data_IF_848757716740
#
_entry.id   IF_848757716740
#
_cell.length_a   1.000
_cell.length_b   1.000
_cell.length_c   1.000
_cell.angle_alpha   90.00
_cell.angle_beta   90.00
_cell.angle_gamma   90.00
#
_symmetry.space_group_name_H-M   'P 1'
#
loop_
_entity.id
_entity.type
_entity.pdbx_description
1 polymer ?
#
# COMPACT_ATOMS: atom_id res chain seq x y z
N UNK A 1 -0.84 -19.31 10.72
CA UNK A 1 -1.10 -17.82 9.81
C UNK A 1 0.10 -17.04 9.96
N UNK A 2 -0.15 -16.60 8.46
CA UNK A 2 1.38 -15.82 8.07
C UNK A 2 1.34 -14.70 8.91
N UNK A 3 1.99 -13.93 9.61
CA UNK A 3 1.72 -12.25 10.53
C UNK A 3 2.08 -11.41 9.11
N UNK A 4 1.03 -10.38 9.05
CA UNK A 4 0.93 -9.41 8.43
C UNK A 4 0.75 -8.18 9.59
N UNK A 5 1.34 -6.55 9.45
CA UNK A 5 1.56 -5.68 9.92
C UNK A 5 0.80 -5.01 8.46
N UNK A 6 -0.10 -3.68 9.37
CA UNK A 6 -0.66 -3.16 7.97
C UNK A 6 0.10 -1.47 8.42
N UNK A 7 0.69 -0.82 7.36
CA UNK A 7 0.96 0.68 8.01
C UNK A 7 0.62 1.38 6.51
N UNK A 8 -0.01 2.24 7.07
CA UNK A 8 -0.97 3.54 6.51
C UNK A 8 -0.20 4.81 6.45
N UNK A 9 0.03 5.56 5.55
CA UNK A 9 0.46 6.80 5.74
C UNK A 9 -0.85 7.55 5.71
N UNK A 10 -0.55 8.70 6.22
CA UNK A 10 -1.53 9.84 6.00
C UNK A 10 -0.96 11.14 5.91
N UNK A 11 -1.75 12.59 5.72
CA UNK A 11 -0.79 13.57 5.26
C UNK A 11 -2.19 14.96 5.66
N UNK A 12 -2.55 15.18 6.92
CA UNK A 12 -3.58 16.10 6.67
C UNK A 12 -4.96 15.83 6.03
N UNK A 13 -5.53 14.96 6.05
CA UNK A 13 -6.64 14.62 5.05
C UNK A 13 -7.42 13.32 6.40
N UNK A 14 -7.73 13.90 7.38
CA UNK A 14 -8.43 13.32 8.72
C UNK A 14 -9.76 12.72 8.37
N UNK A 15 -10.60 13.45 7.49
CA UNK A 15 -11.72 12.52 6.84
C UNK A 15 -12.01 11.82 6.00
N UNK A 16 -10.60 11.97 4.95
CA UNK A 16 -10.47 10.69 3.96
C UNK A 16 -9.94 9.05 4.88
N UNK A 17 -9.12 9.89 6.02
CA UNK A 17 -8.54 8.30 6.67
C UNK A 17 -9.79 7.81 7.48
N UNK A 18 -10.64 8.45 8.10
CA UNK A 18 -11.55 7.92 8.80
C UNK A 18 -12.68 7.18 7.63
N UNK A 19 -12.87 7.73 6.23
CA UNK A 19 -13.26 6.54 5.15
C UNK A 19 -12.47 5.26 5.31
N UNK A 20 -11.25 5.46 4.83
CA UNK A 20 -10.43 4.45 4.44
C UNK A 20 -10.37 3.54 5.80
N UNK A 21 -10.75 3.88 6.56
CA UNK A 21 -10.57 2.58 8.04
C UNK A 21 -11.67 1.92 8.35
N UNK A 22 -13.37 3.28 7.92
CA UNK A 22 -14.20 2.57 7.82
C UNK A 22 -14.55 1.47 7.03
N UNK A 23 -14.23 1.73 5.81
CA UNK A 23 -14.25 0.63 4.68
C UNK A 23 -12.97 -0.48 4.85
N UNK A 24 -12.33 0.06 5.38
CA UNK A 24 -10.94 -1.32 5.76
C UNK A 24 -11.03 -2.56 6.66
N UNK A 25 -11.81 -1.66 7.89
CA UNK A 25 -12.19 -2.58 8.89
C UNK A 25 -13.96 -3.84 8.75
N UNK A 26 -14.41 -3.01 7.96
CA UNK A 26 -15.24 -3.80 7.27
C UNK A 26 -15.47 -4.68 6.26
N UNK A 27 -14.32 -4.62 5.63
CA UNK A 27 -14.07 -5.57 4.48
C UNK A 27 -12.74 -6.76 5.06
N UNK A 28 -12.03 -5.97 6.47
CA UNK A 28 -11.32 -7.23 6.05
C UNK A 28 -11.58 -8.24 7.05
N UNK A 29 -11.30 -9.28 6.32
CA UNK A 29 -11.39 -10.62 7.19
C UNK A 29 -10.18 -11.52 7.97
N UNK A 30 -8.57 -11.00 7.32
CA UNK A 30 -7.58 -11.30 8.01
C UNK A 30 -7.12 -10.87 9.44
N UNK A 31 -6.33 -12.01 10.54
CA UNK A 31 -6.30 -11.69 11.86
C UNK A 31 -5.11 -10.81 11.26
N UNK A 32 -4.75 -9.71 11.75
CA UNK A 32 -3.70 -9.01 11.51
C UNK A 32 -2.74 -9.14 13.00
N UNK A 33 -1.02 -8.56 12.69
CA UNK A 33 -0.40 -8.59 13.87
C UNK A 33 -0.24 -7.25 14.22
N UNK A 34 -0.38 -6.07 13.78
CA UNK A 34 -0.42 -4.59 14.30
C UNK A 34 -0.85 -3.88 12.91
N UNK A 35 -1.80 -2.77 13.49
CA UNK A 35 -1.99 -1.89 12.30
C UNK A 35 -1.31 -0.31 12.78
N UNK A 36 -0.78 0.21 11.96
CA UNK A 36 0.69 1.67 12.21
C UNK A 36 -0.21 2.35 11.35
N UNK A 37 -0.46 3.63 11.68
CA UNK A 37 -0.77 4.51 11.20
C UNK A 37 0.77 6.16 11.31
N UNK A 38 0.59 6.52 10.59
CA UNK A 38 1.80 7.47 9.98
C UNK A 38 1.07 8.65 9.91
N UNK A 39 1.20 9.97 10.40
CA UNK A 39 0.94 11.10 9.80
C UNK A 39 1.85 12.27 9.57
N UNK A 40 2.39 12.49 8.56
CA UNK A 40 3.07 13.68 8.24
C UNK A 40 3.00 15.06 7.95
N UNK A 41 1.49 15.58 8.62
CA UNK A 41 1.24 16.48 8.61
C UNK A 41 1.83 17.78 9.41
N UNK A 42 3.18 17.32 10.48
CA UNK A 42 3.73 18.32 11.51
C UNK A 42 2.61 18.70 12.38
N UNK A 43 1.84 17.84 12.52
CA UNK A 43 0.37 18.46 13.52
C UNK A 43 0.43 17.47 14.51
N UNK A 44 1.00 16.94 15.65
CA UNK A 44 0.92 16.23 16.55
C UNK A 44 -0.67 15.85 17.26
N UNK A 45 -1.43 14.60 16.57
CA UNK A 45 -2.83 14.08 17.31
C UNK A 45 -3.47 14.95 17.05
N UNK A 46 -3.67 14.98 15.04
CA UNK A 46 -4.31 15.49 14.67
C UNK A 46 -5.66 14.56 14.23
N UNK A 47 -5.53 13.64 14.28
CA UNK A 47 -5.92 11.96 14.27
C UNK A 47 -6.69 11.85 15.45
N UNK A 48 -6.21 12.16 16.33
CA UNK A 48 -6.43 11.77 18.13
C UNK A 48 -7.99 11.34 18.23
N UNK A 49 -9.11 12.00 17.49
CA UNK A 49 -10.40 11.48 18.10
C UNK A 49 -11.32 10.43 17.02
N UNK A 50 -9.81 9.62 16.22
CA UNK A 50 -9.75 8.20 15.31
C UNK A 50 -9.38 7.32 16.87
N UNK A 51 -8.84 7.17 17.72
CA UNK A 51 -8.48 6.37 18.53
C UNK A 51 -9.61 6.01 19.00
N UNK A 52 -10.44 6.53 19.86
CA UNK A 52 -11.91 5.82 20.38
C UNK A 52 -12.61 4.83 19.01
N UNK A 53 -12.96 5.46 17.88
CA UNK A 53 -13.08 4.59 16.94
C UNK A 53 -12.57 3.31 16.46
N UNK A 54 -10.90 3.14 16.47
CA UNK A 54 -10.44 2.54 15.98
C UNK A 54 -9.36 1.95 17.11
N UNK A 55 -9.49 1.65 18.28
CA UNK A 55 -8.88 1.40 19.41
C UNK A 55 -7.36 0.08 18.66
N UNK A 56 -7.75 -0.75 17.98
CA UNK A 56 -6.76 -1.71 17.49
C UNK A 56 -5.64 -0.85 16.79
N UNK A 57 -5.65 0.17 16.28
CA UNK A 57 -4.74 1.20 15.42
C UNK A 57 -4.07 1.78 16.31
N UNK A 58 -2.60 1.79 15.82
CA UNK A 58 -1.59 2.98 16.63
C UNK A 58 -1.05 4.21 15.72
N UNK A 59 -1.35 5.23 16.34
CA UNK A 59 -0.88 6.20 15.78
C UNK A 59 0.36 7.18 16.08
N UNK A 60 0.72 7.07 14.58
CA UNK A 60 1.87 8.17 15.24
C UNK A 60 2.38 9.08 14.57
N UNK A 61 2.85 10.30 14.82
CA UNK A 61 3.14 11.78 14.01
C UNK A 61 4.37 12.20 13.94
N UNK A 62 4.83 12.84 12.54
CA UNK A 62 5.92 13.36 12.81
C UNK A 62 5.46 14.79 12.97
N UNK A 63 6.58 14.96 13.95
CA UNK A 63 6.65 16.46 14.50
C UNK A 63 6.67 17.69 12.95
N UNK A 64 7.58 17.21 11.86
CA UNK A 64 7.41 18.04 11.15
C UNK A 64 7.30 17.06 9.38
N UNK A 65 6.85 17.77 8.78
CA UNK A 65 6.38 17.43 7.28
C UNK A 65 7.77 16.89 7.07
N UNK A 66 7.86 15.26 7.03
CA UNK A 66 9.40 14.44 6.31
C UNK A 66 8.78 14.41 4.45
N UNK A 67 8.08 14.30 4.25
CA UNK A 67 7.55 13.63 2.92
C UNK A 67 7.09 12.22 3.07
N UNK A 68 6.10 11.57 1.36
CA UNK A 68 6.01 10.39 2.01
C UNK A 68 6.70 9.24 2.33
N UNK A 69 7.80 9.44 1.02
CA UNK A 69 8.78 7.85 1.48
C UNK A 69 9.64 7.81 2.83
N UNK A 70 9.61 8.84 3.40
CA UNK A 70 10.70 8.79 4.66
C UNK A 70 9.61 8.46 5.80
N UNK A 71 8.23 8.78 5.56
CA UNK A 71 7.49 8.43 6.30
C UNK A 71 7.02 6.93 6.68
N UNK A 72 7.59 6.37 5.15
CA UNK A 72 7.05 5.30 5.03
C UNK A 72 8.27 4.35 5.73
N UNK A 73 9.32 4.69 5.47
CA UNK A 73 10.72 4.57 5.68
C UNK A 73 10.50 4.18 7.04
N UNK A 74 9.95 5.21 7.96
CA UNK A 74 10.33 5.65 9.39
C UNK A 74 9.34 4.36 10.04
N UNK A 75 8.16 3.69 9.68
CA UNK A 75 7.24 2.82 9.98
C UNK A 75 8.26 1.23 9.65
N UNK A 76 8.24 1.28 8.39
CA UNK A 76 8.77 0.18 7.94
C UNK A 76 9.75 -0.28 8.65
N UNK A 77 11.09 0.99 9.00
CA UNK A 77 11.43 0.27 10.21
C UNK A 77 11.02 -0.45 11.93
N UNK A 78 9.80 0.07 12.41
CA UNK A 78 9.37 -0.60 13.40
C UNK A 78 8.29 -2.13 13.10
N UNK A 79 8.24 -2.62 11.18
CA UNK A 79 7.87 -3.48 11.72
C UNK A 79 8.60 -4.60 11.83
N UNK A 80 7.97 -5.59 12.37
CA UNK A 80 8.91 -7.11 13.00
C UNK A 80 8.04 -8.24 11.93
N UNK A 81 6.93 -8.11 11.35
CA UNK A 81 6.46 -9.30 10.96
C UNK A 81 6.51 -9.83 9.16
N UNK A 82 6.85 -10.68 8.64
CA UNK A 82 7.24 -11.16 7.29
C UNK A 82 6.95 -10.29 6.25
N UNK A 83 5.57 -9.82 6.28
CA UNK A 83 4.24 -9.31 5.34
C UNK A 83 3.99 -7.28 5.82
N UNK A 84 4.25 -6.82 4.90
CA UNK A 84 3.60 -5.06 4.95
C UNK A 84 2.81 -5.47 4.40
N UNK A 85 1.11 -5.05 4.56
CA UNK A 85 0.39 -4.47 3.58
C UNK A 85 0.07 -2.79 3.81
N UNK A 86 0.78 -2.15 2.96
CA UNK A 86 0.56 -1.04 2.61
C UNK A 86 -0.43 -0.24 1.83
N UNK A 87 -1.34 0.46 2.75
CA UNK A 87 -1.73 1.50 2.04
C UNK A 87 -2.21 3.08 2.30
N UNK A 88 -2.90 3.80 1.70
CA UNK A 88 -2.92 5.44 2.07
C UNK A 88 -4.43 5.73 2.62
N UNK A 89 -3.98 6.62 2.75
CA UNK A 89 -5.48 7.23 3.90
C UNK A 89 -6.54 7.62 2.49
N UNK A 90 -6.64 7.73 1.09
CA UNK A 90 -7.43 8.03 0.44
C UNK A 90 -8.05 6.34 -0.41
N UNK A 91 -8.24 5.76 0.06
CA UNK A 91 -8.37 4.52 -0.40
C UNK A 91 -10.03 4.03 0.18
N UNK A 92 -10.86 3.33 -0.76
CA UNK A 92 -12.18 2.58 -0.41
C UNK A 92 -11.96 1.25 -0.75
N UNK A 93 -11.69 0.32 0.61
CA UNK A 93 -12.44 -1.06 0.13
C UNK A 93 -13.67 -1.44 0.27
N UNK A 94 -14.21 -2.36 -0.51
CA UNK A 94 -15.53 -2.72 -1.46
C UNK A 94 -15.90 -4.23 -1.52
N UNK A 95 -14.58 -5.34 -1.23
CA UNK A 95 -14.70 -6.55 -1.44
C UNK A 95 -13.54 -7.46 -0.25
N UNK A 96 -14.22 -8.16 0.25
CA UNK A 96 -13.50 -8.83 1.49
C UNK A 96 -12.57 -9.67 1.07
N UNK A 97 -11.49 -10.06 1.46
CA UNK A 97 -10.29 -11.31 1.67
C UNK A 97 -8.92 -10.89 0.70
N UNK A 98 -8.48 -9.45 0.86
CA UNK A 98 -8.00 -8.75 0.11
C UNK A 98 -6.51 -9.19 0.28
N UNK A 99 -6.31 -9.46 1.52
CA UNK A 99 -4.76 -9.70 2.40
C UNK A 99 -4.64 -11.61 1.92
N UNK A 100 -5.52 -12.32 2.62
CA UNK A 100 -5.61 -13.75 2.10
C UNK A 100 -5.26 -13.59 0.45
N UNK A 101 -6.51 -13.27 -0.14
CA UNK A 101 -5.64 -13.42 -1.99
C UNK A 101 -4.11 -12.58 -2.12
N UNK A 102 -3.72 -11.46 -1.52
CA UNK A 102 -2.60 -11.08 -1.72
C UNK A 102 -0.98 -12.33 -1.03
N UNK A 103 -1.75 -12.98 0.00
CA UNK A 103 -0.52 -13.98 0.24
C UNK A 103 -0.67 -15.24 -0.11
N UNK A 104 -1.45 -15.69 -0.84
CA UNK A 104 -1.78 -16.65 -2.17
C UNK A 104 -0.73 -16.86 -3.26
N UNK A 105 -0.37 -15.23 -3.40
CA UNK A 105 -0.31 -14.33 -5.02
C UNK A 105 1.76 -14.54 -4.34
N UNK A 106 1.61 -14.05 -2.97
CA UNK A 106 3.27 -13.10 -2.77
C UNK A 106 4.42 -13.77 -2.62
N UNK A 107 4.25 -15.22 -2.71
CA UNK A 107 5.06 -16.35 -2.50
C UNK A 107 5.19 -17.33 -3.60
N UNK A 108 4.67 -16.99 -4.65
CA UNK A 108 4.95 -17.53 -5.88
C UNK A 108 5.83 -17.58 -6.13
N UNK A 109 6.88 -16.70 -6.40
CA UNK A 109 7.87 -15.91 -6.84
C UNK A 109 8.68 -15.10 -5.97
N UNK A 110 9.96 -15.20 -5.70
CA UNK A 110 10.60 -14.39 -4.89
C UNK A 110 10.79 -12.91 -5.69
N UNK A 111 10.28 -12.77 -7.09
CA UNK A 111 10.78 -11.98 -7.72
C UNK A 111 9.55 -11.09 -7.77
N UNK A 112 8.25 -11.21 -6.69
CA UNK A 112 6.90 -10.70 -6.66
C UNK A 112 7.33 -9.41 -5.60
N UNK A 113 7.82 -7.96 -5.93
CA UNK A 113 8.07 -7.07 -5.12
C UNK A 113 6.38 -7.16 -4.60
N UNK A 114 5.50 -6.69 -4.80
CA UNK A 114 4.32 -6.19 -4.60
C UNK A 114 3.08 -6.95 -5.45
N UNK A 115 1.69 -7.16 -4.40
CA UNK A 115 0.28 -7.51 -4.99
C UNK A 115 -0.38 -6.39 -4.95
N UNK A 116 -0.77 -6.04 -5.75
CA UNK A 116 -1.59 -4.85 -6.02
C UNK A 116 -3.68 -4.79 -5.58
N UNK A 117 -3.72 -4.69 -4.78
CA UNK A 117 -5.48 -4.88 -5.08
C UNK A 117 -6.24 -3.74 -5.59
N UNK A 118 -6.16 -2.86 -5.85
CA UNK A 118 -6.50 -1.70 -6.67
C UNK A 118 -7.33 -2.55 -7.47
N UNK A 119 -8.53 -1.53 -8.05
CA UNK A 119 -9.33 -2.01 -9.08
C UNK A 119 -8.61 -1.76 -10.17
N UNK A 120 -8.40 -2.71 -11.59
CA UNK A 120 -8.19 -1.82 -12.34
C UNK A 120 -8.48 -1.42 -13.50
N UNK A 121 -10.11 -1.09 -13.30
CA UNK A 121 -11.05 0.09 -14.14
C UNK A 121 -10.99 0.91 -13.35
N UNK A 122 -10.21 1.79 -12.07
CA UNK A 122 -9.77 2.62 -11.75
C UNK A 122 -8.98 3.41 -12.71
N UNK A 123 -7.80 2.87 -12.83
CA UNK A 123 -6.92 3.41 -13.66
C UNK A 123 -6.28 2.64 -14.59
N UNK A 124 -6.29 2.66 -15.89
CA UNK A 124 -5.74 1.50 -16.75
C UNK A 124 -4.15 1.38 -16.70
N UNK A 125 -3.79 0.33 -16.26
CA UNK A 125 -2.80 -0.37 -15.99
C UNK A 125 -2.66 -1.30 -17.41
N UNK A 126 -1.28 -1.44 -18.02
CA UNK A 126 -1.09 -2.58 -19.01
C UNK A 126 -0.24 -4.10 -18.17
N UNK A 127 -0.98 -4.38 -18.72
CA UNK A 127 -0.75 -5.85 -18.32
C UNK A 127 -0.07 -6.91 -19.11
N UNK A 128 0.46 -7.86 -18.82
CA UNK A 128 1.23 -9.01 -19.52
C UNK A 128 -0.03 -9.84 -19.63
N UNK A 129 -0.26 -11.07 -20.48
CA UNK A 129 -0.80 -12.18 -20.53
C UNK A 129 0.19 -13.13 -20.06
N UNK A 130 -0.48 -14.36 -19.80
CA UNK A 130 -1.38 -14.58 -19.46
C UNK A 130 -2.46 -14.28 -18.18
N UNK A 131 -3.57 -14.43 -17.93
CA UNK A 131 -4.07 -14.61 -17.08
C UNK A 131 -3.85 -15.89 -16.24
N UNK A 132 -3.53 -15.63 -15.19
CA UNK A 132 -3.38 -16.61 -13.94
C UNK A 132 -4.39 -16.99 -13.25
N UNK A 133 -4.94 -17.81 -13.06
CA UNK A 133 -5.99 -18.54 -11.96
C UNK A 133 -5.00 -18.52 -10.43
N UNK A 134 -5.45 -18.18 -9.51
CA UNK A 134 -4.73 -18.52 -7.95
C UNK A 134 -6.11 -18.89 -7.04
N UNK A 135 -6.82 -19.38 -6.98
CA UNK A 135 -7.88 -20.09 -5.76
C UNK A 135 -9.21 -18.97 -6.43
N UNK A 136 -9.06 -19.60 -7.72
CA UNK A 136 -10.46 -18.78 -8.59
C UNK A 136 -9.91 -17.03 -8.08
N UNK A 137 -9.30 -16.75 -8.27
CA UNK A 137 -9.00 -15.24 -8.68
C UNK A 137 -7.97 -15.12 -9.60
N UNK A 138 -8.31 -14.04 -10.89
CA UNK A 138 -7.32 -13.60 -11.99
C UNK A 138 -6.50 -12.63 -11.22
N UNK A 139 -5.23 -13.17 -12.07
CA UNK A 139 -3.94 -12.37 -11.37
C UNK A 139 -3.53 -11.98 -12.58
N UNK A 140 -2.78 -11.26 -13.12
CA UNK A 140 -2.42 -10.55 -14.11
C UNK A 140 -0.75 -9.87 -13.27
N UNK A 141 0.46 -9.74 -14.13
CA UNK A 141 1.86 -9.24 -14.53
C UNK A 141 1.65 -7.95 -14.55
N UNK A 142 1.92 -7.00 -13.72
CA UNK A 142 2.05 -5.50 -14.40
C UNK A 142 3.08 -5.48 -15.59
N UNK A 143 2.78 -4.46 -16.97
CA UNK A 143 4.32 -3.94 -17.33
C UNK A 143 5.05 -3.18 -16.97
N UNK A 144 6.05 -2.80 -16.74
CA UNK A 144 7.00 -1.63 -16.30
C UNK A 144 7.11 -0.75 -17.80
N UNK A 145 7.36 0.10 -17.58
CA UNK A 145 7.92 1.36 -18.62
C UNK A 145 6.90 1.18 -19.71
N UNK A 146 5.80 0.95 -19.91
CA UNK A 146 4.62 1.48 -21.06
C UNK A 146 4.36 2.97 -20.84
N UNK A 147 4.36 3.21 -22.18
CA UNK A 147 3.94 4.78 -22.14
C UNK A 147 4.63 5.82 -21.06
N UNK A 148 5.48 5.53 -20.64
CA UNK A 148 6.51 6.61 -19.99
C UNK A 148 5.51 6.49 -18.50
N UNK A 149 5.07 5.64 -18.13
CA UNK A 149 4.55 4.91 -16.62
C UNK A 149 5.09 4.09 -16.16
N UNK A 150 5.17 3.87 -14.72
CA UNK A 150 5.41 2.82 -14.17
C UNK A 150 4.65 1.85 -13.29
N UNK A 151 5.00 0.26 -13.78
CA UNK A 151 3.87 -0.36 -13.80
C UNK A 151 4.49 -1.46 -12.69
N UNK A 152 4.43 -1.37 -11.85
CA UNK A 152 5.76 -2.13 -10.70
C UNK A 152 5.41 -1.99 -9.31
N UNK A 153 6.47 -1.53 -8.84
CA UNK A 153 6.58 -1.31 -6.82
C UNK A 153 5.60 0.15 -6.77
N UNK A 154 4.87 -0.21 -5.54
CA UNK A 154 4.11 1.12 -5.80
C UNK A 154 3.76 1.31 -4.21
N UNK A 155 2.98 2.43 -3.62
CA UNK A 155 2.83 2.68 -2.03
C UNK A 155 1.54 2.39 -2.19
N UNK A 156 0.73 2.40 -3.57
CA UNK A 156 -1.19 2.31 -3.87
C UNK A 156 -1.37 0.90 -2.60
N UNK A 157 -2.50 0.49 -2.26
CA UNK A 157 -2.94 -0.54 -1.21
C UNK A 157 -2.50 -1.75 -1.98
N UNK A 158 -1.44 -2.20 -1.01
CA UNK A 158 -0.63 -3.99 -1.89
C UNK A 158 0.00 -4.51 -0.39
N UNK A 159 0.23 -6.08 -0.86
CA UNK A 159 1.06 -6.78 -0.16
C UNK A 159 2.66 -6.56 -0.81
N UNK A 160 3.74 -6.47 0.21
CA UNK A 160 4.97 -6.36 0.26
C UNK A 160 5.70 -7.83 0.86
N UNK A 161 6.84 -8.05 0.88
CA UNK A 161 7.50 -9.01 1.56
C UNK A 161 8.89 -7.68 2.53
N UNK A 162 8.36 -7.60 3.73
CA UNK A 162 9.78 -6.37 4.51
C UNK A 162 11.15 -6.94 4.24
N UNK A 163 11.79 -8.11 3.79
CA UNK A 163 12.45 -8.56 3.40
C UNK A 163 13.44 -8.02 2.35
N UNK A 164 12.18 -7.83 1.39
CA UNK A 164 12.74 -6.46 0.21
C UNK A 164 12.95 -5.42 0.43
N UNK A 165 11.92 -4.62 1.16
CA UNK A 165 12.69 -3.26 1.91
C UNK A 165 14.55 -2.70 2.24
N UNK A 166 14.58 -2.14 1.29
CA UNK A 166 15.67 -1.46 1.44
C UNK A 166 16.44 0.20 1.90
N UNK A 167 15.09 0.39 2.56
CA UNK A 167 14.97 2.34 2.89
C UNK A 167 15.05 3.13 1.43
N UNK A 168 13.48 3.06 1.17
CA UNK A 168 13.09 3.62 0.20
C UNK A 168 14.08 5.29 -0.23
N UNK A 169 13.82 5.67 0.61
CA UNK A 169 14.49 7.11 0.81
C UNK A 169 15.89 7.13 0.22
N UNK A 170 16.43 6.19 0.36
CA UNK A 170 18.36 6.53 -0.22
C UNK A 170 17.79 6.18 -2.06
N UNK A 171 16.56 5.72 -2.15
CA UNK A 171 16.58 5.28 -4.01
C UNK A 171 15.58 6.61 -4.92
N UNK A 172 14.90 6.93 -4.01
CA UNK A 172 14.29 8.35 -4.42
C UNK A 172 12.52 8.28 -4.08
N UNK A 173 11.37 8.58 -5.52
CA UNK A 173 10.71 8.95 -5.35
C UNK A 173 9.98 7.40 -5.73
N UNK A 174 8.82 7.50 -5.25
CA UNK A 174 7.41 5.61 -5.99
C UNK A 174 8.42 5.75 -7.52
N UNK A 175 8.58 6.59 -8.57
CA UNK A 175 9.29 5.66 -9.93
C UNK A 175 10.51 5.64 -10.15
N UNK A 176 11.35 6.07 -8.74
CA UNK A 176 13.05 5.81 -9.17
C UNK A 176 12.47 4.16 -8.35
N UNK A 177 12.27 4.41 -7.30
CA UNK A 177 11.81 2.84 -6.72
C UNK A 177 11.67 1.97 -7.45
N UNK A 178 10.54 1.72 -7.99
CA UNK A 178 9.94 0.98 -9.25
C UNK A 178 11.05 0.52 -10.22
N UNK A 179 11.73 1.68 -10.98
CA UNK A 179 12.97 1.00 -11.52
C UNK A 179 13.59 0.46 -11.13
N UNK A 180 14.28 0.51 -9.47
CA UNK A 180 15.09 0.08 -9.28
C UNK A 180 14.55 -1.26 -8.99
N UNK A 181 13.88 -1.62 -8.60
CA UNK A 181 13.30 -3.04 -8.55
C UNK A 181 13.17 -4.00 -10.15
N UNK A 182 13.02 -3.22 -10.62
CA UNK A 182 12.70 -3.54 -12.59
C UNK A 182 13.89 -4.23 -12.85
N UNK A 183 14.85 -2.88 -12.75
CA UNK A 183 16.71 -3.54 -12.72
C UNK A 183 17.07 -4.68 -12.24
N UNK A 184 16.21 -4.82 -11.17
CA UNK A 184 16.87 -6.29 -10.36
C UNK A 184 15.79 -7.31 -10.95
N UNK A 185 15.41 -6.89 -11.62
CA UNK A 185 14.41 -8.40 -12.30
C UNK A 185 12.98 -8.50 -11.40
N UNK A 186 12.38 -7.54 -10.26
CA UNK A 186 11.22 -8.18 -10.02
C UNK A 186 10.30 -7.10 -10.85
N UNK A 187 8.71 -7.79 -10.29
CA UNK A 187 7.94 -7.41 -10.78
C UNK A 187 6.35 -7.20 -10.53
N UNK A 188 5.63 -6.54 -10.50
CA UNK A 188 4.53 -6.62 -9.91
C UNK A 188 3.27 -7.25 -10.32
N UNK A 189 2.14 -8.24 -9.40
CA UNK A 189 1.25 -8.83 -10.12
C UNK A 189 0.01 -7.60 -9.44
N UNK A 190 -0.82 -7.34 -10.50
CA UNK A 190 -2.33 -7.26 -9.45
C UNK A 190 -3.93 -8.19 -10.20
N UNK A 191 -4.71 -8.02 -9.42
CA UNK A 191 -6.00 -8.78 -9.44
C UNK A 191 -6.30 -8.24 -11.13
N UNK A 192 -7.29 -8.84 -11.77
CA UNK A 192 -8.34 -8.87 -12.75
C UNK A 192 -9.41 -8.32 -12.30
N UNK A 193 -9.56 -8.52 -10.75
CA UNK A 193 -11.16 -8.03 -10.15
C UNK A 193 -10.66 -7.35 -8.77
N UNK A 194 -10.68 -5.93 -8.57
CA UNK A 194 -9.68 -5.09 -7.64
C UNK A 194 -10.53 -5.62 -6.13
N UNK A 195 -9.95 -4.40 -5.39
CA UNK A 195 -10.51 -4.89 -3.83
C UNK A 195 -10.81 -3.60 -3.19
N UNK A 196 -10.16 -2.78 -3.84
CA UNK A 196 -10.44 -1.38 -2.98
C UNK A 196 -10.09 -0.05 -4.74
N UNK A 197 -10.40 1.19 -4.28
CA UNK A 197 -10.59 2.08 -5.32
C UNK A 197 -10.20 3.52 -4.49
N UNK A 198 -9.45 4.47 -5.86
CA UNK A 198 -8.81 5.55 -4.99
C UNK A 198 -9.87 6.75 -4.74
N UNK A 199 -10.13 6.82 -3.75
CA UNK A 199 -11.14 8.20 -2.77
C UNK A 199 -10.84 9.69 -2.90
N UNK A 200 -9.73 9.80 -2.88
CA UNK A 200 -8.68 10.68 -3.12
C UNK A 200 -8.43 11.91 -3.96
N UNK A 201 -9.46 11.65 -5.46
CA UNK A 201 -9.39 12.27 -6.75
C UNK A 201 -9.29 14.09 -6.51
N UNK A 202 -8.41 14.90 -6.85
CA UNK A 202 -8.42 16.38 -7.19
C UNK A 202 -8.07 16.69 -5.76
N UNK A 203 -7.47 16.05 -4.80
CA UNK A 203 -7.52 15.97 -3.20
C UNK A 203 -5.47 15.68 -3.14
N UNK A 204 -4.86 15.96 -4.16
CA UNK A 204 -3.41 15.34 -3.79
C UNK A 204 -2.58 16.26 -2.67
N UNK A 205 -2.08 15.86 -1.68
CA UNK A 205 -0.68 16.83 -1.62
C UNK A 205 0.10 16.34 -1.81
N UNK A 206 0.95 18.10 -1.95
CA UNK A 206 1.92 17.82 -2.67
C UNK A 206 3.41 17.89 -1.71
N UNK A 207 4.35 16.91 -1.67
CA UNK A 207 5.25 17.47 -0.82
C UNK A 207 6.01 18.82 -1.09
N UNK A 208 6.09 19.57 0.30
CA UNK A 208 6.68 21.04 0.85
C UNK A 208 8.17 20.49 -0.12
N UNK A 209 8.61 20.03 -0.93
CA UNK A 209 10.06 19.95 -1.23
C UNK A 209 10.12 19.76 -2.99
N UNK A 210 9.34 19.81 -3.59
CA UNK A 210 8.99 20.39 -5.54
C UNK A 210 9.68 21.70 -5.58
#
# INVERSE_FOLDING_TARGET
>A
MKEVTVVCTSCNRPDLLEKTLDSFFKYNTYQLSEFHIIDDSGVVGCNDYLKEKFPSVNFWYNEVNLGQVKSIDKMYGYVTTPYVFHIEEDWEFYKEGFIEACLDVIDLDEKIICVWTRDPNDTPHPTIDPTYDINGRGVRRLMWGFDGHWHGFTFNPSLKKIKDWNGYAQIGRELEISKYYYEKGYFAMIFTDGYCRHAGWGRHVTDKGE
#
